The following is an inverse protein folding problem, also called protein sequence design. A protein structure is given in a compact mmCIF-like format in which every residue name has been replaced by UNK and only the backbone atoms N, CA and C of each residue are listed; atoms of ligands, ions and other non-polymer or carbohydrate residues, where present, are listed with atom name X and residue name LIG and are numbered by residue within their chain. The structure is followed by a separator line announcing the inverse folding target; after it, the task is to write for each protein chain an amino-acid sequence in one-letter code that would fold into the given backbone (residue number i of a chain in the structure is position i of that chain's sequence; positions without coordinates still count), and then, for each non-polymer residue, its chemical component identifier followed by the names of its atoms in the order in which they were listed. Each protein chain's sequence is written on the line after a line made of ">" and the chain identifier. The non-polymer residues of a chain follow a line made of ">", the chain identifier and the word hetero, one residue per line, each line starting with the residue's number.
data_IF_556245402878
#
_entry.id   IF_556245402878
#
_cell.length_a   1.000
_cell.length_b   1.000
_cell.length_c   1.000
_cell.angle_alpha   90.00
_cell.angle_beta   90.00
_cell.angle_gamma   90.00
#
_symmetry.space_group_name_H-M   'P 1'
#
loop_
_entity.id
_entity.type
_entity.pdbx_description
1 polymer ?
#
# COMPACT_ATOMS: atom_id res chain seq x y z
N UNK A 1 19.96 -2.03 17.18
CA UNK A 1 19.36 -2.67 16.00
C UNK A 1 18.78 -1.94 15.04
N UNK A 2 19.02 -1.49 13.90
CA UNK A 2 17.85 -0.85 13.02
C UNK A 2 18.10 -1.94 11.78
N UNK A 3 17.03 -2.11 11.60
CA UNK A 3 16.97 -2.95 10.30
C UNK A 3 16.20 -1.70 9.31
N UNK A 4 16.65 -1.63 8.24
CA UNK A 4 15.74 -1.10 6.90
C UNK A 4 15.39 -1.38 6.27
N UNK A 5 14.00 -1.62 5.96
CA UNK A 5 13.01 -2.26 4.75
C UNK A 5 12.67 -1.39 4.08
N UNK A 6 12.60 -2.22 2.58
CA UNK A 6 12.45 -1.31 1.77
C UNK A 6 11.00 -2.00 0.83
N UNK A 7 10.28 -1.30 0.02
CA UNK A 7 9.69 -1.70 -1.17
C UNK A 7 9.84 -2.03 -2.17
N UNK A 8 9.26 -2.79 -3.08
CA UNK A 8 10.10 -2.73 -4.24
C UNK A 8 8.05 -2.82 -5.21
N UNK A 9 8.39 -2.23 -6.35
CA UNK A 9 7.13 -2.48 -6.89
C UNK A 9 7.40 -2.97 -7.99
N UNK A 10 6.47 -4.36 -8.07
CA UNK A 10 6.85 -5.43 -9.05
C UNK A 10 6.23 -5.27 -10.35
N UNK A 11 5.71 -3.73 -11.12
CA UNK A 11 4.72 -3.06 -11.67
C UNK A 11 5.88 -2.37 -12.58
N UNK A 12 6.48 -1.61 -12.02
CA UNK A 12 7.36 -0.32 -12.43
C UNK A 12 8.73 -0.63 -12.20
N UNK A 13 9.47 -1.39 -11.06
CA UNK A 13 10.75 -2.05 -11.00
C UNK A 13 11.31 -0.95 -9.78
N UNK A 14 10.16 -0.14 -9.29
CA UNK A 14 10.67 1.19 -8.30
C UNK A 14 11.06 0.72 -6.94
N UNK A 15 12.15 1.02 -6.80
CA UNK A 15 11.94 0.82 -5.15
C UNK A 15 12.33 1.96 -3.90
N UNK A 16 11.43 1.86 -3.12
CA UNK A 16 11.16 2.63 -2.22
C UNK A 16 10.85 2.63 -0.82
N UNK A 17 11.95 3.48 0.21
CA UNK A 17 10.93 2.65 1.61
C UNK A 17 9.86 3.43 2.13
N UNK A 18 9.29 4.17 1.49
CA UNK A 18 7.85 4.63 2.05
C UNK A 18 7.22 5.12 0.80
N UNK A 19 6.29 3.74 0.90
CA UNK A 19 4.80 4.11 0.39
C UNK A 19 4.02 4.78 0.29
N UNK A 20 3.24 4.93 -0.65
CA UNK A 20 2.17 5.83 -0.98
C UNK A 20 1.23 5.32 0.34
N UNK A 21 0.21 5.54 0.28
CA UNK A 21 -1.33 5.65 1.05
C UNK A 21 -2.28 6.14 0.50
N UNK A 22 -3.40 4.83 0.35
CA UNK A 22 -4.27 5.22 -0.41
C UNK A 22 -5.94 4.76 0.79
N UNK A 23 -6.44 6.06 0.81
CA UNK A 23 -7.50 5.55 1.96
C UNK A 23 -9.08 5.51 0.89
N UNK A 24 -9.71 4.66 1.49
CA UNK A 24 -10.79 4.19 0.88
C UNK A 24 -12.02 3.76 1.53
N UNK A 25 -13.61 3.39 1.69
CA UNK A 25 -14.30 3.31 2.36
C UNK A 25 -15.02 2.23 1.87
N UNK A 26 -14.94 1.13 2.34
CA UNK A 26 -15.87 -0.01 1.79
C UNK A 26 -17.01 0.01 2.52
N UNK A 27 -18.16 -0.37 1.48
CA UNK A 27 -19.87 -0.92 2.13
C UNK A 27 -19.47 -2.12 2.70
N UNK A 28 -19.71 -1.97 4.24
CA UNK A 28 -19.74 -3.77 4.85
C UNK A 28 -21.10 -4.08 4.32
N UNK A 29 -21.19 -5.07 4.39
CA UNK A 29 -22.78 -6.11 4.10
C UNK A 29 -23.73 -5.26 5.66
N UNK A 30 -24.02 -5.02 5.34
CA UNK A 30 -25.23 -4.72 6.39
C UNK A 30 -25.60 -3.43 6.21
N UNK A 31 -26.30 -2.72 7.22
CA UNK A 31 -26.83 -1.77 7.34
C UNK A 31 -26.44 -0.58 7.05
N UNK A 32 -25.21 -0.34 8.29
CA UNK A 32 -24.69 1.13 8.05
C UNK A 32 -23.29 0.77 7.87
N UNK A 33 -23.05 -0.09 8.12
CA UNK A 33 -21.75 -0.71 7.99
C UNK A 33 -20.57 -0.15 7.28
N UNK A 34 -19.68 0.89 7.36
CA UNK A 34 -18.91 1.58 6.12
C UNK A 34 -17.18 0.94 6.93
N UNK A 35 -16.16 0.63 6.64
CA UNK A 35 -14.66 0.37 7.01
C UNK A 35 -14.46 1.05 6.25
N UNK A 36 -12.91 1.74 6.46
CA UNK A 36 -11.80 2.60 6.00
C UNK A 36 -10.56 1.58 6.07
N UNK A 37 -10.73 1.44 4.85
CA UNK A 37 -9.40 0.85 4.11
C UNK A 37 -8.41 1.54 3.88
N UNK A 38 -7.18 0.99 4.49
CA UNK A 38 -5.70 1.80 3.89
C UNK A 38 -5.22 0.90 3.35
N UNK A 39 -4.67 1.09 1.99
CA UNK A 39 -3.81 -0.11 1.14
C UNK A 39 -2.20 1.28 0.44
N UNK A 40 -1.45 0.20 0.84
CA UNK A 40 -0.20 1.18 0.27
C UNK A 40 -0.05 0.71 -1.25
N UNK A 41 0.82 1.33 -1.91
CA UNK A 41 0.88 1.63 -3.43
C UNK A 41 2.00 2.04 -4.00
N UNK A 42 2.74 1.98 -4.62
CA UNK A 42 3.89 2.23 -5.58
C UNK A 42 3.76 3.86 -5.25
N UNK A 43 4.71 4.70 -4.87
CA UNK A 43 4.75 6.08 -5.08
C UNK A 43 4.98 6.70 -6.50
N UNK A 44 4.96 6.22 -7.67
CA UNK A 44 6.17 6.47 -8.78
C UNK A 44 4.78 5.89 -9.89
N UNK A 45 4.05 4.63 -9.46
CA UNK A 45 3.28 4.54 -10.70
C UNK A 45 1.89 4.13 -10.23
N UNK A 46 1.86 4.32 -8.98
CA UNK A 46 0.02 3.82 -8.25
C UNK A 46 -0.37 2.56 -8.18
N UNK A 47 0.67 1.30 -8.59
CA UNK A 47 0.82 0.38 -8.65
C UNK A 47 0.59 -0.19 -7.01
N UNK A 48 -0.69 -1.03 -6.84
CA UNK A 48 -0.88 -1.53 -5.72
C UNK A 48 0.38 -3.02 -5.69
N UNK A 49 1.30 -3.78 -6.51
CA UNK A 49 1.72 -4.59 -6.87
C UNK A 49 3.71 -4.59 -5.79
N UNK A 50 3.35 -4.60 -4.70
CA UNK A 50 4.72 -3.91 -3.91
C UNK A 50 4.41 -4.78 -3.12
N UNK A 51 6.12 -5.31 -2.83
CA UNK A 51 6.39 -6.13 -1.85
C UNK A 51 7.24 -6.21 -0.82
N UNK A 52 7.72 -6.23 0.50
CA UNK A 52 8.49 -5.73 1.11
C UNK A 52 9.82 -6.72 1.33
N UNK A 53 11.10 -5.47 1.00
CA UNK A 53 12.32 -6.03 1.09
C UNK A 53 12.63 -5.95 1.80
N UNK A 54 14.10 -6.41 2.36
CA UNK A 54 14.57 -6.39 3.37
C UNK A 54 16.18 -6.11 2.73
#
# INVERSE_FOLDING_TARGET
>A
MQMYKYYVCNDCGAAFSVPDKRTYRENLDGENGFMTVVEFCCPFCGSFEIEEAD
#
